data_IF_601035481121
#
_entry.id   IF_601035481121
#
_cell.length_a   1.000
_cell.length_b   1.000
_cell.length_c   1.000
_cell.angle_alpha   90.00
_cell.angle_beta   90.00
_cell.angle_gamma   90.00
#
_symmetry.space_group_name_H-M   'P 1'
#
loop_
_entity.id
_entity.type
_entity.pdbx_description
1 polymer ?
#
# COMPACT_ATOMS: atom_id res chain seq x y z
N UNK A 1 7.48 -81.10 -2.42
CA UNK A 1 6.16 -80.49 -2.60
C UNK A 1 5.86 -79.08 -1.68
N UNK A 2 6.58 -77.86 -2.72
CA UNK A 2 6.11 -76.87 -2.17
C UNK A 2 4.83 -76.02 -2.32
N UNK A 3 4.13 -75.27 -2.00
CA UNK A 3 2.83 -74.80 -1.92
C UNK A 3 3.34 -73.03 -1.98
N UNK A 4 3.03 -72.70 -3.57
CA UNK A 4 2.99 -71.59 -3.89
C UNK A 4 2.09 -70.89 -3.58
N UNK A 5 2.53 -69.94 -2.28
CA UNK A 5 1.16 -69.02 -2.18
C UNK A 5 1.77 -67.63 -2.88
N UNK A 6 0.57 -67.44 -3.93
CA UNK A 6 0.40 -66.39 -4.63
C UNK A 6 0.12 -65.69 -3.26
N UNK A 7 0.64 -64.07 -3.10
CA UNK A 7 0.64 -63.37 -2.36
C UNK A 7 -0.32 -62.14 -3.52
N UNK A 8 -1.42 -62.27 -3.65
CA UNK A 8 -2.16 -61.70 -4.13
C UNK A 8 -2.43 -60.00 -3.60
N UNK A 9 -1.74 -58.94 -4.34
CA UNK A 9 -1.57 -57.47 -3.83
C UNK A 9 -2.78 -56.99 -4.59
N UNK A 10 -3.31 -56.49 -3.30
CA UNK A 10 -4.55 -55.82 -3.52
C UNK A 10 -4.22 -54.29 -3.21
N UNK A 11 -4.37 -53.79 -4.47
CA UNK A 11 -4.13 -52.27 -4.51
C UNK A 11 -5.34 -52.11 -4.11
N UNK A 12 -5.05 -51.57 -3.38
CA UNK A 12 -6.36 -50.74 -2.63
C UNK A 12 -5.92 -49.51 -3.52
N UNK A 13 -7.34 -49.65 -4.04
CA UNK A 13 -7.80 -48.00 -4.71
C UNK A 13 -8.22 -46.86 -4.45
N UNK A 14 -9.14 -46.95 -3.60
CA UNK A 14 -9.54 -46.36 -2.47
C UNK A 14 -8.38 -44.77 -2.04
N UNK A 15 -7.20 -45.76 -1.62
CA UNK A 15 -5.89 -44.75 -0.95
C UNK A 15 -5.48 -43.50 -2.01
N UNK A 16 -5.27 -44.16 -3.64
CA UNK A 16 -5.49 -43.34 -4.36
C UNK A 16 -5.72 -42.36 -4.96
N UNK A 17 -7.54 -42.24 -4.25
CA UNK A 17 -8.48 -41.44 -4.35
C UNK A 17 -8.08 -40.63 -3.64
N UNK A 18 -7.98 -40.47 -2.50
CA UNK A 18 -8.03 -39.66 -1.64
C UNK A 18 -6.89 -38.37 -1.72
N UNK A 19 -5.68 -39.27 -2.29
CA UNK A 19 -4.11 -38.23 -2.30
C UNK A 19 -4.43 -37.74 -3.69
N UNK A 20 -5.08 -38.05 -4.89
CA UNK A 20 -5.27 -37.03 -5.80
C UNK A 20 -6.07 -36.30 -5.55
N UNK A 21 -7.58 -36.31 -4.79
CA UNK A 21 -8.47 -35.31 -4.09
C UNK A 21 -7.73 -34.55 -3.11
N UNK A 22 -7.02 -34.37 -2.38
CA UNK A 22 -5.86 -34.11 -1.55
C UNK A 22 -5.14 -32.88 -2.17
N UNK A 23 -4.57 -33.16 -3.22
CA UNK A 23 -3.34 -32.44 -4.08
C UNK A 23 -4.51 -31.26 -4.71
N UNK A 24 -5.37 -31.66 -5.49
CA UNK A 24 -6.13 -30.64 -6.24
C UNK A 24 -6.71 -29.83 -5.37
N UNK A 25 -7.08 -29.77 -4.24
CA UNK A 25 -7.30 -29.19 -3.28
C UNK A 25 -6.44 -28.10 -2.65
N UNK A 26 -5.50 -28.40 -2.77
CA UNK A 26 -4.13 -27.67 -2.12
C UNK A 26 -3.42 -27.11 -3.35
N UNK A 27 -3.81 -27.11 -4.26
CA UNK A 27 -3.26 -26.06 -5.72
C UNK A 27 -4.50 -25.24 -5.88
N UNK A 28 -5.26 -25.39 -5.93
CA UNK A 28 -6.04 -24.35 -6.35
C UNK A 28 -6.45 -23.53 -4.50
N UNK A 29 -5.61 -23.43 -4.01
CA UNK A 29 -5.73 -22.64 -2.38
C UNK A 29 -4.95 -21.48 -3.05
N UNK A 30 -3.58 -22.08 -3.96
CA UNK A 30 -2.52 -20.94 -4.04
C UNK A 30 -2.22 -20.19 -5.25
N UNK A 31 -3.63 -19.75 -5.77
CA UNK A 31 -4.08 -18.74 -6.77
C UNK A 31 -4.61 -17.43 -5.97
N UNK A 32 -4.50 -17.07 -5.24
CA UNK A 32 -5.10 -16.47 -4.35
C UNK A 32 -4.54 -15.10 -3.62
N UNK A 33 -3.00 -15.39 -4.28
CA UNK A 33 -1.95 -13.85 -4.07
C UNK A 33 -2.61 -13.02 -4.77
N UNK A 34 -3.57 -12.13 -4.21
CA UNK A 34 -4.16 -10.63 -4.83
C UNK A 34 -3.07 -10.26 -4.55
N UNK A 35 -2.18 -9.60 -5.77
CA UNK A 35 -1.13 -8.56 -5.61
C UNK A 35 -2.18 -7.12 -5.11
N UNK A 36 -1.55 -7.19 -3.93
CA UNK A 36 -2.14 -5.37 -3.12
C UNK A 36 -1.24 -4.53 -3.26
N UNK A 37 -2.96 -4.02 -4.02
CA UNK A 37 -1.78 -2.56 -5.08
C UNK A 37 -1.82 -1.46 -3.66
N UNK A 38 -0.42 -0.96 -4.16
CA UNK A 38 0.16 0.10 -3.15
C UNK A 38 -1.34 0.94 -3.35
N UNK A 39 -2.17 1.63 -1.86
CA UNK A 39 -3.10 2.71 -2.25
C UNK A 39 -2.26 4.08 -2.50
N UNK A 40 -2.81 5.29 -2.97
CA UNK A 40 -1.79 6.27 -3.59
C UNK A 40 -2.03 7.00 -2.06
N UNK A 41 -1.16 7.71 -1.81
CA UNK A 41 -0.65 8.27 -0.25
C UNK A 41 -1.39 9.82 -0.86
N UNK A 42 -2.05 10.39 -0.50
CA UNK A 42 -2.85 11.16 -0.37
C UNK A 42 -2.52 12.46 0.57
N UNK A 43 -1.73 13.67 0.40
CA UNK A 43 -1.14 14.28 1.55
C UNK A 43 -1.83 15.71 0.67
N UNK A 44 -2.21 16.42 2.28
CA UNK A 44 -2.92 18.11 1.97
C UNK A 44 -1.79 18.67 1.77
N UNK A 45 -1.80 20.23 0.89
CA UNK A 45 -0.73 20.76 0.81
C UNK A 45 -0.54 21.64 1.80
N UNK A 46 0.71 21.91 2.40
CA UNK A 46 1.64 22.32 3.34
C UNK A 46 1.08 21.76 4.90
N UNK A 47 1.04 20.25 4.38
CA UNK A 47 0.76 19.31 5.62
C UNK A 47 1.77 18.08 5.50
N UNK A 48 1.73 17.63 6.77
CA UNK A 48 2.73 16.19 6.67
C UNK A 48 2.06 15.27 7.26
N UNK A 49 2.38 13.93 6.64
CA UNK A 49 1.72 12.27 6.78
C UNK A 49 3.07 11.60 7.14
N UNK A 50 2.76 10.87 8.08
CA UNK A 50 3.77 9.54 8.49
C UNK A 50 3.38 8.28 7.68
N UNK A 51 4.46 7.92 7.29
CA UNK A 51 4.27 6.98 5.97
C UNK A 51 4.57 5.55 6.89
N UNK A 52 4.59 4.71 7.55
CA UNK A 52 5.16 3.27 8.20
C UNK A 52 5.62 1.91 7.43
N UNK A 53 6.35 2.10 7.54
CA UNK A 53 7.48 0.96 6.18
C UNK A 53 7.19 -0.04 6.98
N UNK A 54 7.47 -1.61 6.35
CA UNK A 54 7.42 -2.76 6.75
C UNK A 54 8.82 -3.17 7.40
N UNK A 55 9.88 -2.68 6.82
CA UNK A 55 11.50 -2.64 7.13
C UNK A 55 12.02 -0.98 7.23
N UNK A 56 12.89 -1.38 8.38
CA UNK A 56 14.34 -0.37 8.42
C UNK A 56 14.22 0.52 6.46
N UNK A 57 14.35 1.65 6.71
CA UNK A 57 14.59 2.58 5.51
C UNK A 57 16.20 3.07 6.13
N UNK A 58 17.10 3.19 5.01
CA UNK A 58 18.40 3.66 4.92
C UNK A 58 18.78 4.94 4.07
N UNK A 59 17.60 5.17 3.07
CA UNK A 59 17.71 6.04 1.62
C UNK A 59 16.21 5.68 1.01
N UNK A 60 15.90 7.29 0.46
CA UNK A 60 14.82 7.67 0.13
C UNK A 60 15.23 8.28 -1.37
N UNK A 61 14.44 8.24 -2.09
CA UNK A 61 14.50 8.59 -3.33
C UNK A 61 12.95 9.64 -3.61
N UNK A 62 13.45 10.48 -4.14
CA UNK A 62 11.95 11.43 -4.34
C UNK A 62 11.63 11.69 -5.86
N UNK A 63 10.84 11.63 -6.83
CA UNK A 63 10.87 11.72 -8.26
C UNK A 63 10.50 13.24 -8.36
N UNK A 64 10.18 14.11 -7.54
CA UNK A 64 9.80 15.14 -7.96
C UNK A 64 9.88 16.25 -6.11
N UNK A 65 11.48 16.84 -6.01
CA UNK A 65 11.39 16.83 -4.60
C UNK A 65 10.81 18.85 -4.49
N UNK A 66 10.37 18.91 -5.41
CA UNK A 66 9.19 20.29 -5.47
C UNK A 66 7.86 19.86 -5.05
N UNK A 67 7.14 18.83 -5.58
CA UNK A 67 5.78 18.35 -5.14
C UNK A 67 5.96 18.18 -3.79
N UNK A 68 6.50 17.40 -3.07
CA UNK A 68 6.92 16.85 -1.73
C UNK A 68 7.94 16.34 -1.56
N UNK A 69 8.21 16.46 0.22
CA UNK A 69 9.57 16.49 1.13
C UNK A 69 9.51 15.36 1.29
N UNK A 70 10.22 14.48 1.99
CA UNK A 70 10.25 13.01 2.83
C UNK A 70 11.61 13.60 3.86
N UNK A 71 11.22 13.36 5.42
CA UNK A 71 12.02 13.09 6.03
C UNK A 71 11.88 11.70 6.56
N UNK A 72 12.97 10.85 7.32
CA UNK A 72 13.24 9.81 8.01
C UNK A 72 13.61 10.33 8.96
N UNK A 73 12.33 9.56 9.79
CA UNK A 73 12.05 9.76 11.46
C UNK A 73 12.25 8.32 11.88
N UNK A 74 13.28 7.77 12.41
CA UNK A 74 13.72 6.29 13.31
C UNK A 74 12.78 5.17 12.22
N UNK A 75 14.14 4.53 11.72
CA UNK A 75 14.53 3.20 11.26
C UNK A 75 13.12 3.29 10.27
N UNK A 76 11.95 3.11 10.40
CA UNK A 76 10.57 2.41 9.54
C UNK A 76 9.68 3.26 9.21
N UNK A 77 10.12 4.99 9.82
CA UNK A 77 9.21 5.67 9.74
C UNK A 77 9.65 7.07 8.95
N UNK A 78 8.61 7.59 7.60
CA UNK A 78 8.84 8.32 6.90
C UNK A 78 7.94 9.61 7.52
N UNK A 79 8.49 11.07 6.92
CA UNK A 79 7.43 12.24 7.06
C UNK A 79 7.15 12.43 6.09
N UNK A 80 6.94 12.53 5.53
CA UNK A 80 5.81 12.98 3.79
C UNK A 80 5.12 14.02 3.85
N UNK A 81 5.60 15.45 3.40
CA UNK A 81 5.51 16.78 3.42
C UNK A 81 4.93 17.32 2.07
N UNK A 82 3.64 17.27 1.92
CA UNK A 82 3.03 18.46 0.87
C UNK A 82 3.65 19.52 0.60
N UNK A 83 4.09 19.88 -0.75
CA UNK A 83 4.92 21.38 -0.77
C UNK A 83 4.35 21.85 -1.85
N UNK A 84 4.05 21.37 -2.49
CA UNK A 84 3.12 22.15 -4.00
C UNK A 84 2.10 20.81 -4.61
N UNK A 85 1.07 21.67 -5.29
CA UNK A 85 -0.16 20.65 -6.15
C UNK A 85 0.60 19.85 -6.63
N UNK A 86 -0.05 18.34 -7.28
CA UNK A 86 0.99 17.61 -7.71
C UNK A 86 0.75 16.29 -7.26
N UNK A 87 1.53 14.95 -8.46
CA UNK A 87 1.59 14.20 -8.15
C UNK A 87 3.10 13.40 -8.51
N UNK A 88 3.68 12.71 -7.59
CA UNK A 88 4.83 12.47 -7.21
C UNK A 88 4.89 10.80 -6.69
N UNK A 89 6.15 10.34 -6.80
CA UNK A 89 6.65 9.05 -6.21
C UNK A 89 7.54 8.82 -5.06
N UNK A 90 7.45 8.09 -4.29
CA UNK A 90 8.72 8.07 -3.45
C UNK A 90 9.53 6.60 -3.74
N UNK A 91 10.35 6.60 -3.81
CA UNK A 91 11.21 4.72 -3.63
C UNK A 91 12.17 4.89 -1.86
N UNK A 92 11.70 4.16 -1.18
CA UNK A 92 12.40 3.89 0.14
C UNK A 92 13.35 2.21 -0.28
N UNK A 93 14.30 2.87 0.28
CA UNK A 93 15.44 1.57 -0.30
C UNK A 93 16.28 0.99 1.55
N UNK A 94 16.95 0.08 1.38
CA UNK A 94 17.39 -0.61 2.84
C UNK A 94 18.74 -0.23 2.40
N UNK A 95 19.73 -0.61 3.47
CA UNK A 95 21.07 -0.59 3.62
C UNK A 95 21.52 -1.81 2.40
N UNK A 96 20.68 -2.52 1.68
CA UNK A 96 21.38 -3.43 0.81
C UNK A 96 21.18 -2.80 -0.83
N UNK A 97 20.91 -1.52 -0.51
CA UNK A 97 20.22 -1.00 -1.59
C UNK A 97 18.60 -1.64 -2.22
N UNK A 98 17.85 -2.57 -1.79
CA UNK A 98 16.71 -3.42 -2.05
C UNK A 98 15.57 -2.34 -1.93
N UNK A 99 14.40 -2.16 -2.84
CA UNK A 99 13.17 -1.36 -2.81
C UNK A 99 12.77 -2.36 -1.93
N UNK A 100 12.44 -1.40 -0.83
CA UNK A 100 11.59 -2.01 0.41
C UNK A 100 9.97 -1.77 -0.16
N UNK A 101 9.33 -0.30 -0.27
CA UNK A 101 7.94 0.21 -1.42
C UNK A 101 8.59 1.75 -2.37
N UNK A 102 7.70 1.30 -3.29
CA UNK A 102 7.24 2.21 -4.12
C UNK A 102 6.39 3.34 -3.94
N UNK A 103 6.02 4.35 -3.88
CA UNK A 103 4.67 4.89 -3.33
C UNK A 103 4.42 5.96 -3.84
N UNK A 104 3.17 6.22 -4.39
CA UNK A 104 2.97 7.37 -5.16
C UNK A 104 2.08 8.52 -4.29
N UNK A 105 2.56 9.39 -4.32
CA UNK A 105 2.13 10.64 -3.29
C UNK A 105 1.52 11.82 -4.57
N UNK A 106 0.26 11.87 -4.03
CA UNK A 106 -0.95 12.88 -4.67
C UNK A 106 -0.85 14.20 -3.91
N UNK A 107 -0.83 15.23 -3.93
CA UNK A 107 -0.69 16.43 -2.72
C UNK A 107 -1.72 17.57 -3.84
N UNK A 108 -2.71 17.11 -2.86
CA UNK A 108 -3.94 18.15 -3.07
C UNK A 108 -4.56 19.11 -2.25
N UNK A 109 -5.53 19.89 -2.20
CA UNK A 109 -5.97 21.02 -1.50
C UNK A 109 -6.62 19.99 -0.19
N UNK A 110 -6.77 20.70 0.62
CA UNK A 110 -7.89 20.33 1.52
C UNK A 110 -8.82 21.07 1.70
N UNK A 111 -9.97 19.73 1.00
CA UNK A 111 -11.22 20.25 0.56
C UNK A 111 -11.96 20.64 1.49
N UNK A 112 -11.70 20.27 2.73
CA UNK A 112 -12.54 20.35 3.95
C UNK A 112 -12.57 21.47 4.20
N UNK A 113 -11.80 22.27 4.00
CA UNK A 113 -11.99 24.07 4.55
C UNK A 113 -12.21 25.12 3.65
N UNK A 114 -12.69 24.05 2.30
CA UNK A 114 -13.47 25.15 1.37
C UNK A 114 -15.13 25.18 1.07
N UNK A 115 -15.36 26.45 1.54
CA UNK A 115 -16.48 26.27 0.76
C UNK A 115 -17.02 26.91 -0.54
N UNK A 116 -17.68 26.46 -1.09
CA UNK A 116 -18.04 26.65 -2.73
C UNK A 116 -19.72 27.51 -2.48
N UNK A 117 -19.00 28.88 -2.58
CA UNK A 117 -20.97 29.45 -2.98
C UNK A 117 -20.93 29.50 -4.34
N UNK A 118 -22.27 29.31 -4.58
CA UNK A 118 -22.84 29.35 -5.77
C UNK A 118 -23.88 30.40 -6.23
N UNK A 119 -23.62 31.47 -6.80
CA UNK A 119 -24.54 33.20 -6.99
C UNK A 119 -24.83 33.23 -7.93
N UNK A 120 -26.20 33.29 -8.43
CA UNK A 120 -26.48 34.13 -10.14
C UNK A 120 -25.15 32.58 -11.04
N UNK A 121 -25.08 31.51 -11.22
CA UNK A 121 -24.07 31.07 -12.32
C UNK A 121 -22.62 30.74 -12.13
N UNK A 122 -21.96 32.04 -11.23
CA UNK A 122 -20.97 32.24 -10.92
C UNK A 122 -20.45 31.07 -9.76
N UNK A 123 -19.55 30.53 -9.89
CA UNK A 123 -19.02 29.37 -8.79
C UNK A 123 -17.95 29.80 -8.08
N UNK A 124 -17.26 30.40 -6.96
CA UNK A 124 -16.16 30.76 -5.99
C UNK A 124 -16.50 30.18 -4.98
N UNK A 125 -15.11 29.91 -4.69
CA UNK A 125 -14.23 28.79 -3.54
C UNK A 125 -14.13 29.73 -2.61
N UNK A 126 -14.41 29.78 -1.75
CA UNK A 126 -13.41 30.50 -0.28
C UNK A 126 -13.53 29.56 0.20
N UNK A 127 -11.97 29.70 0.50
CA UNK A 127 -11.22 28.95 2.02
C UNK A 127 -11.24 29.60 2.69
N UNK A 128 -12.06 29.06 4.24
CA UNK A 128 -11.90 28.91 5.45
C UNK A 128 -10.85 29.21 6.22
N UNK A 129 -10.27 30.13 6.61
CA UNK A 129 -8.99 30.24 7.68
C UNK A 129 -10.08 30.40 9.25
N UNK A 130 -9.37 29.27 10.38
CA UNK A 130 -10.89 29.31 11.47
C UNK A 130 -9.68 30.64 11.61
N UNK A 131 -10.20 31.67 12.37
CA UNK A 131 -9.83 33.05 12.85
C UNK A 131 -10.05 32.46 14.03
N UNK A 132 -8.98 32.09 15.01
CA UNK A 132 -8.80 31.73 16.17
C UNK A 132 -9.51 32.93 17.20
N UNK A 133 -10.19 32.60 17.84
CA UNK A 133 -11.19 33.38 18.32
C UNK A 133 -10.48 34.76 18.97
N UNK A 134 -10.47 35.93 18.46
CA UNK A 134 -9.67 37.14 19.17
C UNK A 134 -10.98 37.86 20.23
N UNK A 135 -11.01 37.81 21.19
CA UNK A 135 -11.51 38.12 22.06
C UNK A 135 -12.04 40.00 22.06
N UNK A 136 -13.51 39.88 21.99
CA UNK A 136 -14.21 41.14 21.85
C UNK A 136 -13.31 41.97 22.91
#
# INVERSE_FOLDING_TARGET
MAPTDAASLRTDAGFARWVLTGVTIALMACMAAGTAKSADLVVAYDQSQLLRLPRAVSSVIIGNPSIADVAIQGGNLLVVTGKTFGVTNIIALDAERNIIQDQRIVVQRDDVRTVNLTKGGLRQSYSCTPKNGGEA
#
